data_IF_692225260977
#
_entry.id   IF_692225260977
#
_cell.length_a   1.000
_cell.length_b   1.000
_cell.length_c   1.000
_cell.angle_alpha   90.00
_cell.angle_beta   90.00
_cell.angle_gamma   90.00
#
_symmetry.space_group_name_H-M   'P 1'
#
loop_
_entity.id
_entity.type
_entity.pdbx_description
1 polymer ?
#
# COMPACT_ATOMS: atom_id res chain seq x y z
N UNK A 1 32.26 17.40 -12.95
CA UNK A 1 31.94 17.84 -11.78
C UNK A 1 30.08 18.05 -12.05
N UNK A 2 29.82 17.30 -11.23
CA UNK A 2 27.89 17.12 -11.62
C UNK A 2 27.50 18.70 -11.04
N UNK A 3 26.90 19.82 -11.62
CA UNK A 3 26.23 20.97 -11.18
C UNK A 3 24.99 20.83 -10.06
N UNK A 4 24.50 19.40 -10.08
CA UNK A 4 23.37 18.98 -9.79
C UNK A 4 23.51 17.59 -8.52
N UNK A 5 23.77 17.85 -7.61
CA UNK A 5 23.94 16.92 -6.54
C UNK A 5 22.80 17.14 -5.67
N UNK A 6 22.06 15.53 -5.78
CA UNK A 6 20.68 14.85 -5.03
C UNK A 6 21.26 15.35 -3.75
N UNK A 7 20.25 15.60 -2.74
CA UNK A 7 20.83 15.60 -1.41
C UNK A 7 19.87 14.25 -0.69
N UNK A 8 20.33 13.82 -0.59
CA UNK A 8 20.04 12.36 -0.28
C UNK A 8 19.71 12.77 1.52
N UNK A 9 18.43 12.35 2.30
CA UNK A 9 18.01 12.94 3.60
C UNK A 9 17.22 11.15 3.95
N UNK A 10 16.40 10.75 3.15
CA UNK A 10 16.25 9.24 3.41
C UNK A 10 16.51 8.47 2.84
N UNK A 11 16.58 7.35 3.01
CA UNK A 11 16.84 6.07 2.36
C UNK A 11 17.05 4.60 3.10
N UNK A 12 16.52 3.88 2.52
CA UNK A 12 16.36 2.76 2.83
C UNK A 12 16.12 1.80 1.33
N UNK A 13 16.32 0.77 1.93
CA UNK A 13 16.84 -0.73 0.95
C UNK A 13 15.51 -1.59 1.64
N UNK A 14 15.55 -2.11 0.64
CA UNK A 14 13.88 -3.36 1.00
C UNK A 14 14.51 -4.50 -0.34
N UNK A 15 14.54 -5.63 -0.25
CA UNK A 15 14.56 -6.74 -0.99
C UNK A 15 13.34 -6.93 -1.91
N UNK A 16 13.32 -7.39 -3.14
CA UNK A 16 12.20 -7.82 -3.98
C UNK A 16 11.09 -6.41 -4.25
N UNK A 17 11.25 -5.59 -3.49
CA UNK A 17 10.88 -4.25 -3.78
C UNK A 17 9.89 -4.17 -5.38
N UNK A 18 8.62 -3.66 -5.52
CA UNK A 18 8.06 -3.75 -6.76
C UNK A 18 6.49 -3.03 -7.09
N UNK A 19 6.11 -2.57 -5.62
CA UNK A 19 5.05 -1.32 -5.88
C UNK A 19 5.35 -0.83 -4.35
N UNK A 20 4.79 0.67 -4.83
CA UNK A 20 5.16 2.06 -4.40
C UNK A 20 3.60 2.65 -4.31
N UNK A 21 3.05 3.03 -2.93
CA UNK A 21 2.17 4.13 -2.67
C UNK A 21 2.47 4.92 -1.76
N UNK A 22 1.65 6.09 -1.72
CA UNK A 22 2.66 7.48 -1.08
C UNK A 22 1.15 7.74 -0.71
N UNK A 23 0.60 8.47 0.74
CA UNK A 23 -0.71 8.52 1.53
C UNK A 23 -0.36 9.14 2.65
N UNK A 24 -1.19 9.75 3.13
CA UNK A 24 -0.86 10.49 4.29
C UNK A 24 -2.16 9.61 5.49
N UNK A 25 -1.41 8.57 5.93
CA UNK A 25 -2.15 7.71 6.73
C UNK A 25 -2.28 8.43 8.22
N UNK A 26 -1.17 9.01 8.50
CA UNK A 26 -0.78 9.45 10.18
C UNK A 26 -0.44 10.64 9.92
N UNK A 27 -1.52 11.55 11.07
CA UNK A 27 -1.39 13.05 10.83
C UNK A 27 -1.18 13.44 9.43
N UNK A 28 -0.38 14.58 9.41
CA UNK A 28 -0.45 15.44 7.75
C UNK A 28 0.63 15.14 7.54
N UNK A 29 1.71 14.08 7.47
CA UNK A 29 2.66 13.61 6.83
C UNK A 29 2.25 12.83 6.17
N UNK A 30 3.27 12.62 4.83
CA UNK A 30 3.36 11.68 3.86
C UNK A 30 3.98 10.34 4.01
N UNK A 31 3.10 8.89 4.64
CA UNK A 31 4.30 7.81 4.33
C UNK A 31 4.04 7.23 2.77
N UNK A 32 5.70 6.88 2.87
CA UNK A 32 5.82 5.54 1.91
C UNK A 32 5.37 4.44 1.82
N UNK A 33 4.33 3.58 1.44
CA UNK A 33 4.36 2.62 1.59
C UNK A 33 4.70 1.20 0.23
N UNK A 34 5.43 0.17 0.76
CA UNK A 34 6.24 -0.61 -0.24
C UNK A 34 5.13 -1.95 -0.55
N UNK A 35 5.49 -2.14 -0.90
CA UNK A 35 5.25 -4.08 -1.08
C UNK A 35 5.92 -4.88 -2.45
N UNK A 36 6.56 -6.04 -1.25
CA UNK A 36 7.50 -6.77 -2.13
C UNK A 36 6.50 -7.89 -2.97
N UNK A 37 7.32 -8.86 -4.21
CA UNK A 37 6.55 -9.64 -4.05
C UNK A 37 7.25 -11.13 -3.46
N UNK A 38 7.71 -10.76 -1.97
CA UNK A 38 7.65 -11.97 -1.57
C UNK A 38 6.66 -12.07 -0.45
N UNK A 39 5.96 -11.37 -0.58
CA UNK A 39 4.73 -10.76 -0.08
C UNK A 39 4.79 -9.50 1.46
N UNK A 40 5.85 -9.40 1.48
CA UNK A 40 6.08 -8.22 2.68
C UNK A 40 5.49 -6.76 2.40
N UNK A 41 4.75 -6.22 2.93
CA UNK A 41 3.91 -4.64 3.24
C UNK A 41 4.73 -4.30 4.28
N UNK A 42 5.70 -2.84 3.90
CA UNK A 42 6.48 -2.14 4.82
C UNK A 42 5.75 -0.73 4.60
N UNK A 43 5.30 0.08 5.65
CA UNK A 43 5.41 1.50 5.79
C UNK A 43 6.65 2.32 6.41
N UNK A 44 6.91 3.34 5.95
CA UNK A 44 7.81 4.58 6.28
C UNK A 44 7.15 5.64 6.08
N UNK A 45 7.72 6.12 7.76
CA UNK A 45 7.38 7.82 8.15
C UNK A 45 8.75 8.41 7.95
N UNK A 46 8.90 8.70 6.71
CA UNK A 46 10.89 9.22 7.03
C UNK A 46 10.87 10.85 7.54
N UNK A 47 10.07 11.05 7.95
CA UNK A 47 9.86 12.12 9.10
C UNK A 47 9.89 12.06 10.72
N UNK A 48 9.97 10.93 10.97
CA UNK A 48 9.70 10.83 12.68
C UNK A 48 11.09 10.56 13.34
N UNK A 49 11.57 10.74 13.99
CA UNK A 49 12.79 10.88 14.48
C UNK A 49 12.90 9.73 14.66
N UNK A 50 14.19 8.88 14.44
CA UNK A 50 14.77 7.53 14.72
C UNK A 50 15.05 7.40 16.52
N UNK A 51 14.16 6.77 17.29
CA UNK A 51 14.16 7.00 18.53
C UNK A 51 15.13 5.98 18.89
N UNK A 52 15.81 4.85 17.85
CA UNK A 52 16.95 3.72 17.89
C UNK A 52 17.29 3.89 16.76
N UNK A 53 18.54 3.98 16.51
CA UNK A 53 19.43 4.08 15.63
C UNK A 53 19.29 3.08 14.52
N UNK A 54 18.50 2.20 14.12
CA UNK A 54 18.29 0.96 13.24
C UNK A 54 17.66 0.62 12.59
N UNK A 55 16.22 1.49 13.34
CA UNK A 55 14.95 1.26 12.55
C UNK A 55 14.94 2.80 11.96
N UNK A 56 15.11 3.13 10.63
CA UNK A 56 15.16 4.26 10.04
C UNK A 56 13.58 4.64 9.25
N UNK A 57 12.96 5.03 10.23
CA UNK A 57 11.28 5.19 10.04
C UNK A 57 10.03 4.24 9.64
N UNK A 58 10.65 3.61 10.06
CA UNK A 58 9.58 1.83 9.73
C UNK A 58 8.36 2.16 10.51
N UNK A 59 7.33 2.02 10.22
CA UNK A 59 6.51 2.58 10.92
C UNK A 59 5.97 0.79 11.29
N UNK A 60 5.25 -0.03 10.55
CA UNK A 60 4.54 -1.44 10.51
C UNK A 60 5.45 -2.02 9.08
N UNK A 61 5.53 -3.77 9.56
CA UNK A 61 6.13 -4.76 8.76
C UNK A 61 5.04 -5.74 8.67
N UNK A 62 4.53 -5.96 7.78
CA UNK A 62 3.60 -6.96 7.47
C UNK A 62 3.35 -8.12 6.55
N UNK A 63 4.00 -9.46 7.05
CA UNK A 63 3.83 -10.35 5.85
C UNK A 63 2.90 -10.71 5.65
N UNK A 64 2.62 -10.76 3.91
CA UNK A 64 0.96 -11.76 3.67
C UNK A 64 0.74 -12.81 2.76
N UNK A 65 2.49 -13.01 2.50
CA UNK A 65 2.65 -14.56 1.90
C UNK A 65 2.18 -14.62 0.47
N UNK A 66 1.67 -13.82 -0.49
CA UNK A 66 1.61 -13.45 -0.87
C UNK A 66 2.34 -12.20 -2.05
N UNK A 67 2.44 -12.53 -3.37
CA UNK A 67 3.23 -11.42 -4.09
C UNK A 67 2.46 -10.50 -4.48
N UNK A 68 2.80 -9.07 -3.54
CA UNK A 68 1.99 -7.75 -4.02
C UNK A 68 2.61 -7.04 -5.19
N UNK A 69 1.38 -7.21 -6.38
CA UNK A 69 1.59 -6.83 -7.55
C UNK A 69 1.43 -4.93 -7.81
N UNK A 70 0.51 -4.78 -7.04
CA UNK A 70 0.54 -2.96 -6.73
C UNK A 70 -0.39 -2.61 -5.74
N UNK A 71 0.25 -1.83 -5.68
CA UNK A 71 -0.37 -0.98 -4.10
C UNK A 71 -1.61 0.40 -4.94
N UNK A 72 -2.05 0.67 -3.83
CA UNK A 72 -3.07 2.37 -3.46
C UNK A 72 -4.06 2.46 -2.35
N UNK A 73 -3.57 3.67 -2.10
CA UNK A 73 -4.44 4.58 -1.15
C UNK A 73 -5.42 4.77 -1.65
N UNK A 74 -6.62 5.20 -0.36
CA UNK A 74 -8.19 5.83 -0.61
C UNK A 74 -9.09 5.53 0.04
N UNK A 75 -10.06 6.41 0.05
CA UNK A 75 -11.43 5.89 0.69
C UNK A 75 -12.27 4.84 0.13
N UNK A 76 -12.13 3.43 0.68
CA UNK A 76 -12.66 2.36 0.02
C UNK A 76 -13.74 1.72 0.61
N UNK A 77 -13.55 2.29 1.94
CA UNK A 77 -14.52 1.53 3.02
C UNK A 77 -15.38 2.51 3.71
N UNK A 78 -16.49 2.90 3.25
CA UNK A 78 -17.24 3.91 4.70
C UNK A 78 -17.69 3.57 5.85
N UNK A 79 -17.84 2.24 5.95
CA UNK A 79 -17.61 1.78 7.75
C UNK A 79 -16.87 2.27 8.52
N UNK A 80 -15.32 2.56 8.17
CA UNK A 80 -14.23 2.97 8.54
C UNK A 80 -14.50 4.51 8.78
N UNK A 81 -14.80 5.34 8.49
CA UNK A 81 -15.55 6.69 8.41
C UNK A 81 -14.68 6.98 7.06
N UNK A 82 -15.51 8.95 6.51
CA UNK A 82 -15.05 9.11 5.87
C UNK A 82 -13.50 9.83 5.44
N UNK A 83 -13.20 9.84 6.25
CA UNK A 83 -11.39 10.16 6.42
C UNK A 83 -10.14 9.15 6.88
N UNK A 84 -10.69 8.22 6.73
CA UNK A 84 -9.71 6.73 6.89
C UNK A 84 -9.49 6.27 5.72
N UNK A 85 -8.19 6.42 5.48
CA UNK A 85 -7.05 6.01 3.75
C UNK A 85 -6.71 4.63 4.48
N UNK A 86 -7.03 3.78 3.55
CA UNK A 86 -7.14 2.43 3.41
C UNK A 86 -5.80 2.11 2.48
N UNK A 87 -4.92 1.02 2.91
CA UNK A 87 -4.14 0.62 1.67
C UNK A 87 -5.06 -0.45 1.04
N UNK A 88 -4.57 -0.82 -0.37
CA UNK A 88 -5.10 -2.17 -0.80
C UNK A 88 -4.24 -2.24 -1.53
N UNK A 89 -3.84 -3.77 -1.73
CA UNK A 89 -2.65 -4.44 -1.99
C UNK A 89 -3.25 -5.44 -3.32
N UNK A 90 -3.08 -5.53 -4.46
CA UNK A 90 -3.46 -6.26 -5.61
C UNK A 90 -2.35 -7.45 -5.00
N UNK A 91 -2.53 -8.89 -5.31
CA UNK A 91 -1.94 -10.07 -5.26
C UNK A 91 -2.57 -10.67 -6.42
N UNK A 92 -2.33 -11.48 -7.07
CA UNK A 92 -2.81 -12.25 -8.08
C UNK A 92 -4.17 -12.51 -8.04
N UNK A 93 -4.69 -13.50 -6.85
CA UNK A 93 -6.32 -13.87 -7.21
C UNK A 93 -7.11 -13.22 -5.85
N UNK A 94 -6.03 -11.94 -5.45
CA UNK A 94 -6.97 -11.59 -4.19
C UNK A 94 -6.76 -9.76 -4.01
N UNK A 95 -7.85 -8.81 -3.64
CA UNK A 95 -7.98 -7.87 -3.51
C UNK A 95 -7.64 -7.75 -1.47
N UNK A 96 -6.53 -7.19 -1.07
CA UNK A 96 -6.03 -7.10 0.80
C UNK A 96 -6.60 -5.93 0.77
N UNK A 97 -7.48 -5.44 1.97
CA UNK A 97 -7.30 -3.89 2.62
C UNK A 97 -6.49 -3.90 3.88
N UNK A 98 -5.92 -3.02 4.22
CA UNK A 98 -5.59 -2.55 4.96
C UNK A 98 -5.37 -1.53 5.49
N UNK A 99 -5.54 -1.41 7.50
CA UNK A 99 -5.37 -0.42 7.99
C UNK A 99 -4.43 0.03 8.92
N UNK A 100 -3.67 1.07 9.02
CA UNK A 100 -3.05 0.96 9.90
C UNK A 100 -3.59 1.73 11.53
N UNK A 101 -3.45 0.96 12.26
CA UNK A 101 -3.82 1.59 14.09
C UNK A 101 -2.56 1.76 14.56
N UNK A 102 -2.95 2.99 15.58
CA UNK A 102 -1.96 3.39 16.00
C UNK A 102 -2.28 2.68 17.56
N UNK A 103 -1.50 1.94 18.26
CA UNK A 103 -1.68 1.70 19.64
C UNK A 103 -1.45 2.39 20.44
N UNK A 104 -1.79 2.41 21.79
CA UNK A 104 -1.79 3.45 23.26
C UNK A 104 -0.01 3.73 23.28
N UNK A 105 1.17 2.47 22.83
CA UNK A 105 2.18 2.85 23.27
C UNK A 105 2.92 3.31 21.86
N UNK A 106 2.23 4.49 20.97
CA UNK A 106 3.18 4.59 19.83
C UNK A 106 3.97 3.31 19.14
N UNK A 107 3.01 2.09 18.89
CA UNK A 107 3.08 1.45 18.07
C UNK A 107 1.98 1.57 17.03
N UNK A 108 2.85 1.37 15.72
CA UNK A 108 2.00 1.10 14.43
C UNK A 108 1.77 -0.06 14.18
N UNK A 109 0.48 -0.62 14.22
CA UNK A 109 0.34 -2.18 13.10
C UNK A 109 -0.77 -1.73 12.10
N UNK A 110 -0.45 -2.68 11.24
CA UNK A 110 -0.98 -2.59 9.60
C UNK A 110 -1.97 -4.31 10.11
N UNK A 111 -3.27 -4.64 9.95
CA UNK A 111 -4.21 -4.80 10.26
C UNK A 111 -4.92 -4.88 9.12
N UNK A 112 -5.16 -6.04 8.88
CA UNK A 112 -5.90 -6.93 7.58
C UNK A 112 -7.36 -6.89 8.17
N UNK A 113 -8.37 -5.73 6.91
CA UNK A 113 -9.48 -5.84 7.19
C UNK A 113 -10.39 -6.63 6.49
N UNK A 114 -10.14 -6.49 5.33
CA UNK A 114 -11.26 -7.18 4.35
C UNK A 114 -10.67 -7.87 2.96
N UNK A 115 -10.69 -8.73 2.32
CA UNK A 115 -10.21 -9.67 1.43
C UNK A 115 -11.02 -9.95 0.32
N UNK A 116 -11.02 -9.42 -0.71
CA UNK A 116 -12.24 -9.91 -1.86
C UNK A 116 -11.18 -10.33 -2.70
N UNK A 117 -11.75 -12.03 -3.19
CA UNK A 117 -11.05 -12.79 -4.11
C UNK A 117 -11.76 -12.71 -5.68
N UNK A 118 -10.54 -12.43 -6.70
CA UNK A 118 -10.91 -12.17 -7.74
C UNK A 118 -11.20 -13.15 -8.49
N UNK A 119 -12.41 -13.43 -8.87
CA UNK A 119 -12.95 -14.82 -9.54
C UNK A 119 -12.17 -14.57 -11.30
N UNK A 120 -11.56 -16.18 -11.85
CA UNK A 120 -11.13 -16.04 -12.65
C UNK A 120 -9.87 -16.28 -12.97
N UNK A 121 -9.09 -15.94 -13.92
CA UNK A 121 -7.90 -15.63 -14.56
C UNK A 121 -6.79 -14.79 -13.29
N UNK A 122 -5.29 -14.50 -13.09
CA UNK A 122 -4.90 -14.23 -12.64
C UNK A 122 -4.90 -12.29 -12.93
N UNK A 123 -4.76 -11.44 -12.16
CA UNK A 123 -4.96 -10.18 -12.10
C UNK A 123 -3.49 -9.83 -12.19
N UNK A 124 -3.48 -8.70 -12.80
CA UNK A 124 -2.58 -7.88 -13.63
C UNK A 124 -2.22 -6.78 -12.82
N UNK A 125 -3.30 -5.74 -13.11
CA UNK A 125 -3.16 -4.82 -11.99
C UNK A 125 -4.74 -3.77 -12.15
N UNK A 126 -4.70 -2.73 -11.49
CA UNK A 126 -5.63 -2.49 -11.02
C UNK A 126 -6.06 -0.58 -10.81
N UNK A 127 -6.95 0.03 -11.44
CA UNK A 127 -7.44 1.05 -11.67
C UNK A 127 -8.28 1.83 -10.44
N UNK A 128 -8.10 2.47 -9.61
CA UNK A 128 -9.12 3.12 -8.78
C UNK A 128 -9.32 4.72 -9.19
N UNK A 129 -10.37 4.90 -8.58
CA UNK A 129 -10.94 6.61 -8.89
C UNK A 129 -12.55 6.71 -8.33
N UNK A 130 -13.07 7.69 -8.96
CA UNK A 130 -14.55 8.10 -8.71
C UNK A 130 -15.48 7.51 -9.59
N UNK A 131 -15.66 6.27 -10.33
CA UNK A 131 -16.73 5.96 -11.31
C UNK A 131 -18.63 6.10 -10.80
N UNK A 132 -18.79 6.52 -11.78
CA UNK A 132 -20.14 6.94 -12.15
C UNK A 132 -20.46 8.09 -11.45
N UNK A 133 -20.25 8.87 -10.72
CA UNK A 133 -19.99 9.85 -10.19
C UNK A 133 -20.51 9.71 -8.89
N UNK A 134 -19.98 8.99 -7.52
CA UNK A 134 -19.58 8.88 -7.02
C UNK A 134 -18.77 9.72 -6.00
N UNK A 135 -19.26 10.38 -5.15
CA UNK A 135 -18.64 11.49 -4.48
C UNK A 135 -17.66 11.39 -3.14
N UNK A 136 -18.34 9.94 -2.60
CA UNK A 136 -17.29 9.70 -1.66
C UNK A 136 -16.77 8.33 -1.04
N UNK A 137 -16.94 7.75 -2.26
CA UNK A 137 -16.25 5.72 -2.30
C UNK A 137 -15.44 6.70 -3.34
N UNK A 138 -13.98 5.40 -3.20
CA UNK A 138 -13.41 5.08 -4.02
C UNK A 138 -13.78 4.05 -5.03
N UNK A 139 -13.47 3.54 -5.87
CA UNK A 139 -14.26 2.22 -6.72
C UNK A 139 -12.23 2.18 -6.80
N UNK A 140 -12.54 0.62 -7.31
CA UNK A 140 -11.15 -0.02 -7.71
C UNK A 140 -12.16 -1.26 -8.92
N UNK A 141 -11.18 -0.98 -10.24
CA UNK A 141 -11.42 -2.18 -10.92
C UNK A 141 -10.40 -2.86 -11.50
N UNK A 142 -10.14 -3.74 -10.98
CA UNK A 142 -9.04 -4.83 -11.59
C UNK A 142 -9.13 -5.36 -12.64
N UNK A 143 -8.02 -5.99 -13.78
CA UNK A 143 -7.54 -5.80 -15.10
C UNK A 143 -7.10 -7.25 -14.94
N UNK A 144 -7.75 -8.21 -15.61
CA UNK A 144 -7.15 -9.42 -15.84
C UNK A 144 -6.78 -9.94 -17.52
N UNK A 145 -6.47 -10.31 -17.31
CA UNK A 145 -5.68 -10.56 -18.95
C UNK A 145 -6.53 -11.39 -19.65
N UNK A 146 -6.98 -11.56 -20.74
CA UNK A 146 -7.44 -12.19 -21.55
C UNK A 146 -6.73 -13.30 -21.61
N UNK A 147 -7.90 -14.76 -21.45
CA UNK A 147 -6.55 -16.26 -21.54
C UNK A 147 -6.55 -15.89 -23.69
N UNK A 148 -5.05 -16.23 -23.87
CA UNK A 148 -5.19 -16.47 -25.46
C UNK A 148 -6.37 -17.66 -25.67
N UNK A 149 -6.80 -17.46 -27.03
CA UNK A 149 -8.01 -18.58 -27.51
C UNK A 149 -7.15 -20.13 -27.62
N UNK A 150 -7.91 -20.80 -26.73
CA UNK A 150 -7.22 -22.14 -27.40
C UNK A 150 -7.18 -22.00 -29.07
N UNK A 151 -6.25 -22.48 -28.96
CA UNK A 151 -5.63 -22.66 -30.65
C UNK A 151 -6.35 -24.19 -31.15
#
# INVERSE_FOLDING_TARGET
MSLFQFQEWFSATQQNSFSLAVAKIIGERDQIIVGSLDGILTVFDPGREPNHQNEMGVLSTLQIGRPILQLSTGYFLPSYGPETIIIVALTPSTLIYFKINQNTQSLFECEQIFEHKIPGPPAFNFCQGYFGRGNVETDLCSITPRRPYPL
#
